data_IF_441087981166
#
_entry.id   IF_441087981166
#
_cell.length_a   1.000
_cell.length_b   1.000
_cell.length_c   1.000
_cell.angle_alpha   90.00
_cell.angle_beta   90.00
_cell.angle_gamma   90.00
#
_symmetry.space_group_name_H-M   'P 1'
#
loop_
_entity.id
_entity.type
_entity.pdbx_description
1 polymer ?
#
# COMPACT_ATOMS: atom_id res chain seq x y z
N UNK A 1 -0.36 -21.13 11.41
CA UNK A 1 0.62 -21.15 10.75
C UNK A 1 -0.54 -19.63 9.44
N UNK A 2 -0.37 -19.06 9.61
CA UNK A 2 -1.09 -17.36 8.57
C UNK A 2 0.42 -17.70 7.96
N UNK A 3 -0.33 -17.94 6.27
CA UNK A 3 0.65 -17.29 5.05
C UNK A 3 0.60 -16.13 4.83
N UNK A 4 1.51 -15.28 5.22
CA UNK A 4 1.33 -13.91 5.09
C UNK A 4 1.46 -13.94 3.29
N UNK A 5 0.77 -12.52 2.77
CA UNK A 5 0.48 -12.80 1.37
C UNK A 5 1.48 -12.18 0.93
N UNK A 6 1.35 -13.05 -0.61
CA UNK A 6 2.82 -12.78 -1.46
C UNK A 6 3.25 -11.11 -1.37
N UNK A 7 2.48 -10.22 -1.51
CA UNK A 7 2.42 -8.84 -1.38
C UNK A 7 3.03 -7.92 -0.65
N UNK A 8 3.03 -8.88 0.48
CA UNK A 8 3.34 -8.38 1.94
C UNK A 8 5.14 -8.81 2.34
N UNK A 9 5.26 -9.94 1.08
CA UNK A 9 6.73 -10.08 1.33
C UNK A 9 7.75 -8.83 0.69
N UNK A 10 7.21 -8.39 -0.66
CA UNK A 10 7.53 -8.22 -1.36
C UNK A 10 7.93 -6.56 -1.23
N UNK A 11 6.97 -6.09 -1.12
CA UNK A 11 7.40 -4.87 0.12
C UNK A 11 7.85 -4.33 0.88
N UNK A 12 8.44 -5.41 2.12
CA UNK A 12 9.29 -5.75 2.74
C UNK A 12 10.63 -5.79 1.96
N UNK A 13 10.69 -6.41 1.17
CA UNK A 13 12.17 -6.71 0.64
C UNK A 13 12.48 -5.37 -0.36
N UNK A 14 12.23 -4.81 -0.60
CA UNK A 14 12.06 -3.39 -1.66
C UNK A 14 12.78 -2.55 -0.20
N UNK A 15 11.67 -2.37 0.59
CA UNK A 15 12.57 -1.53 2.35
C UNK A 15 13.47 -2.09 2.78
N UNK A 16 14.22 -3.17 2.52
CA UNK A 16 14.85 -4.13 2.84
C UNK A 16 16.40 -3.81 2.39
N UNK A 17 16.28 -3.46 0.61
CA UNK A 17 17.07 -3.61 -0.34
C UNK A 17 17.79 -1.55 -0.40
N UNK A 18 16.47 -1.13 0.04
CA UNK A 18 16.68 0.51 -0.29
C UNK A 18 17.49 0.64 1.61
N UNK A 19 17.34 0.03 2.52
CA UNK A 19 17.90 0.54 4.15
C UNK A 19 18.96 0.26 4.24
N UNK A 20 19.96 -1.18 3.04
CA UNK A 20 21.24 -1.24 2.77
C UNK A 20 21.88 -0.05 2.87
N UNK A 21 21.53 0.71 2.25
CA UNK A 21 22.28 1.85 1.23
C UNK A 21 21.47 3.43 2.00
N UNK A 22 21.11 3.53 3.24
CA UNK A 22 20.41 4.65 3.37
C UNK A 22 21.27 5.47 4.28
N UNK A 23 20.76 6.93 3.96
CA UNK A 23 21.93 7.81 4.15
C UNK A 23 21.94 7.59 5.61
N UNK A 24 22.79 8.48 6.79
CA UNK A 24 23.42 8.05 8.15
C UNK A 24 22.04 9.41 8.70
N UNK A 25 21.65 10.53 7.85
CA UNK A 25 21.09 11.53 8.21
C UNK A 25 19.78 11.18 7.80
N UNK A 26 18.84 10.44 6.47
CA UNK A 26 17.89 10.29 6.11
C UNK A 26 16.79 9.25 7.05
N UNK A 27 16.94 9.23 8.14
CA UNK A 27 15.93 8.49 8.79
C UNK A 27 15.61 10.11 9.73
N UNK A 28 16.38 11.25 9.52
CA UNK A 28 15.87 12.22 10.29
C UNK A 28 15.35 13.29 9.63
N UNK A 29 15.77 13.44 8.15
CA UNK A 29 15.29 14.64 6.89
C UNK A 29 13.67 13.17 6.28
N UNK A 30 13.15 12.05 6.91
CA UNK A 30 12.23 11.36 6.54
C UNK A 30 11.30 12.57 6.44
N UNK A 31 10.24 12.26 5.77
CA UNK A 31 8.73 12.67 5.91
C UNK A 31 8.03 12.26 6.95
N UNK A 32 7.16 12.95 7.63
CA UNK A 32 6.55 12.31 8.72
C UNK A 32 5.18 11.07 8.17
N UNK A 33 5.15 10.05 8.97
CA UNK A 33 4.26 8.98 8.46
C UNK A 33 3.02 9.94 8.19
N UNK A 34 2.46 11.16 8.66
CA UNK A 34 1.01 11.61 8.96
C UNK A 34 1.10 12.62 7.27
N UNK A 35 2.21 12.60 6.35
CA UNK A 35 2.34 13.20 5.16
C UNK A 35 2.14 11.80 4.01
N UNK A 36 1.84 10.56 4.38
CA UNK A 36 1.42 10.09 3.19
C UNK A 36 -0.12 10.29 2.80
N UNK A 37 0.00 10.22 1.32
CA UNK A 37 -0.92 11.26 0.91
C UNK A 37 -2.63 10.44 1.08
N UNK A 38 -2.60 9.33 1.35
CA UNK A 38 -3.56 8.47 1.98
C UNK A 38 -4.17 8.75 3.15
N UNK A 39 -2.99 9.83 4.34
CA UNK A 39 -3.64 9.71 5.38
C UNK A 39 -4.58 10.71 5.66
N UNK A 40 -5.23 11.56 4.71
CA UNK A 40 -6.71 11.96 4.97
C UNK A 40 -8.09 10.81 4.74
N UNK A 41 -7.65 9.52 4.25
CA UNK A 41 -8.71 8.70 4.56
C UNK A 41 -8.84 8.37 6.03
N UNK A 42 -9.83 8.13 6.18
CA UNK A 42 -11.18 7.67 7.25
C UNK A 42 -10.66 6.16 7.05
N UNK A 43 -9.78 5.89 7.93
CA UNK A 43 -9.46 4.18 8.06
C UNK A 43 -9.80 3.49 9.33
N UNK A 44 -10.12 2.65 9.54
CA UNK A 44 -9.72 1.79 11.03
C UNK A 44 -8.46 1.75 11.06
N UNK A 45 -8.32 2.18 12.43
CA UNK A 45 -6.86 2.32 13.22
C UNK A 45 -6.31 0.91 13.76
N UNK A 46 -7.00 0.42 14.07
CA UNK A 46 -7.02 -1.22 14.80
C UNK A 46 -8.25 -2.18 14.29
N UNK A 47 -7.69 -3.17 15.24
CA UNK A 47 -8.72 -4.60 14.70
C UNK A 47 -10.11 -4.52 15.38
N UNK A 48 -10.27 -3.58 16.19
CA UNK A 48 -11.97 -3.78 17.18
C UNK A 48 -12.22 -2.09 16.17
N UNK A 49 -11.94 -1.76 15.39
CA UNK A 49 -12.48 -0.56 14.66
C UNK A 49 -13.09 -1.51 13.60
N UNK A 50 -12.23 -2.18 12.52
CA UNK A 50 -11.81 -2.58 11.58
C UNK A 50 -13.37 -3.76 11.37
N UNK A 51 -13.10 -4.28 13.05
CA UNK A 51 -14.49 -5.82 12.81
C UNK A 51 -16.26 -5.12 13.07
N UNK A 52 -16.18 -3.69 13.25
CA UNK A 52 -16.88 -2.73 13.47
C UNK A 52 -18.04 -2.19 11.85
N UNK A 53 -16.68 -1.67 11.19
CA UNK A 53 -17.16 -1.28 9.86
C UNK A 53 -17.93 -2.52 9.38
N UNK A 54 -19.04 -2.37 8.29
CA UNK A 54 -19.77 -2.96 7.17
C UNK A 54 -18.44 -3.65 6.61
N UNK A 55 -19.26 -4.77 5.40
CA UNK A 55 -18.70 -5.55 4.58
C UNK A 55 -18.40 -4.30 3.58
N UNK A 56 -19.44 -3.57 3.11
CA UNK A 56 -19.41 -3.01 1.71
C UNK A 56 -18.87 -2.30 2.25
N UNK A 57 -18.38 -1.32 3.32
CA UNK A 57 -17.52 0.15 3.38
C UNK A 57 -16.18 -0.52 3.48
N UNK A 58 -15.52 -1.84 4.12
CA UNK A 58 -14.19 -2.26 4.18
C UNK A 58 -13.78 -2.48 2.63
N UNK A 59 -14.56 -3.04 1.69
CA UNK A 59 -14.70 -3.67 0.65
C UNK A 59 -13.99 -1.93 -0.07
N UNK A 60 -14.63 -1.08 -0.14
CA UNK A 60 -14.74 0.32 -0.81
C UNK A 60 -13.62 1.07 -0.35
N UNK A 61 -13.03 0.69 1.00
CA UNK A 61 -11.87 1.39 1.74
C UNK A 61 -10.91 0.23 1.25
N UNK A 62 -10.83 -0.87 1.15
CA UNK A 62 -9.47 -1.55 0.30
C UNK A 62 -9.38 -0.94 -1.48
N UNK A 63 -10.47 -0.96 -1.79
CA UNK A 63 -10.22 -0.86 -3.25
C UNK A 63 -9.89 0.95 -3.55
N UNK A 64 -10.12 1.91 -2.33
CA UNK A 64 -9.95 3.26 -2.45
C UNK A 64 -8.26 3.55 -2.43
N UNK A 65 -7.96 2.80 -1.37
CA UNK A 65 -6.55 2.82 -1.04
C UNK A 65 -5.60 1.95 -2.26
N UNK A 66 -6.07 0.76 -2.79
CA UNK A 66 -5.26 0.31 -3.79
C UNK A 66 -5.48 1.30 -5.22
N UNK A 67 -6.66 1.91 -5.28
CA UNK A 67 -6.60 3.25 -6.63
C UNK A 67 -5.72 4.31 -6.20
N UNK A 68 -5.78 4.91 -4.95
CA UNK A 68 -4.94 5.66 -4.47
C UNK A 68 -3.30 5.36 -4.50
N UNK A 69 -3.16 4.01 -4.96
CA UNK A 69 -1.52 3.71 -4.86
C UNK A 69 -1.68 3.66 -6.61
N UNK A 70 -2.23 3.50 -7.44
CA UNK A 70 -1.66 3.85 -8.82
C UNK A 70 -0.72 4.49 -9.36
N UNK A 71 -0.94 5.72 -9.16
CA UNK A 71 -0.03 6.90 -9.60
C UNK A 71 1.27 6.83 -8.72
N UNK A 72 1.42 6.79 -7.44
CA UNK A 72 2.60 5.96 -7.02
C UNK A 72 3.24 5.46 -7.34
N UNK A 73 2.70 4.08 -7.27
CA UNK A 73 3.56 2.74 -8.18
C UNK A 73 4.07 2.99 -9.43
N UNK A 74 3.17 3.70 -10.04
CA UNK A 74 3.70 4.30 -11.60
C UNK A 74 5.19 5.33 -11.49
N UNK A 75 4.99 6.05 -10.47
CA UNK A 75 6.80 7.05 -10.10
C UNK A 75 7.54 5.82 -9.68
N UNK A 76 7.25 5.25 -8.82
CA UNK A 76 8.36 4.45 -7.92
C UNK A 76 8.80 3.45 -9.47
N UNK A 77 8.00 3.29 -10.20
CA UNK A 77 8.28 2.51 -11.35
C UNK A 77 9.24 2.94 -12.20
N UNK A 78 9.29 4.33 -12.95
CA UNK A 78 9.75 4.67 -13.65
C UNK A 78 11.20 5.51 -12.74
N UNK A 79 11.02 6.07 -11.50
CA UNK A 79 12.08 6.09 -10.55
C UNK A 79 13.36 5.22 -10.38
N UNK A 80 12.88 3.94 -10.07
CA UNK A 80 13.72 3.03 -9.35
C UNK A 80 14.88 2.47 -10.45
N UNK A 81 14.64 2.33 -11.58
CA UNK A 81 15.72 2.27 -12.24
C UNK A 81 17.15 2.86 -12.32
N UNK A 82 17.00 3.99 -12.08
CA UNK A 82 17.93 5.98 -11.84
C UNK A 82 18.07 6.12 -10.56
N UNK A 83 17.80 5.15 -9.73
CA UNK A 83 17.56 5.44 -8.28
C UNK A 83 18.94 5.35 -7.82
N UNK A 84 19.83 6.17 -7.03
CA UNK A 84 21.08 6.52 -6.38
C UNK A 84 21.22 5.15 -5.39
N UNK A 85 21.29 3.89 -5.79
CA UNK A 85 21.60 2.60 -5.09
C UNK A 85 22.44 1.29 -5.75
N UNK A 86 23.08 0.91 -5.23
CA UNK A 86 24.09 -0.19 -6.18
C UNK A 86 22.87 -1.43 -6.74
N UNK A 87 21.87 -1.45 -5.73
CA UNK A 87 20.63 -3.01 -5.84
C UNK A 87 19.49 -1.86 -7.12
N UNK A 88 19.82 -0.75 -7.84
CA UNK A 88 18.79 -0.28 -8.51
C UNK A 88 17.78 -1.08 -9.39
N UNK A 89 18.33 -2.45 -10.29
CA UNK A 89 18.07 -3.18 -10.96
C UNK A 89 17.00 -3.93 -10.26
N UNK A 90 17.58 -4.77 -9.33
CA UNK A 90 16.97 -5.65 -8.48
C UNK A 90 15.43 -5.01 -7.88
N UNK A 91 15.30 -3.65 -7.15
CA UNK A 91 14.57 -2.39 -6.92
C UNK A 91 13.94 -2.76 -7.63
N UNK A 92 14.16 -2.18 -8.77
CA UNK A 92 12.83 -2.11 -10.05
C UNK A 92 12.51 -3.49 -10.65
N UNK A 93 13.09 -4.13 -10.54
CA UNK A 93 12.60 -5.66 -10.58
C UNK A 93 11.25 -5.80 -9.67
N UNK A 94 11.64 -6.12 -8.22
CA UNK A 94 10.45 -5.70 -7.16
C UNK A 94 9.34 -5.05 -7.18
N UNK A 95 9.73 -3.93 -7.73
CA UNK A 95 8.70 -2.44 -7.78
C UNK A 95 7.68 -3.03 -8.66
N UNK A 96 8.33 -3.45 -10.08
CA UNK A 96 7.57 -4.15 -10.96
C UNK A 96 6.31 -5.05 -10.84
N UNK A 97 7.17 -6.30 -9.76
CA UNK A 97 6.02 -7.30 -9.47
C UNK A 97 5.01 -6.85 -8.08
N UNK A 98 5.37 -5.81 -7.65
CA UNK A 98 4.16 -5.03 -6.60
C UNK A 98 3.38 -4.20 -7.66
N UNK A 99 3.65 -3.87 -8.63
CA UNK A 99 2.46 -3.04 -9.18
C UNK A 99 2.07 -3.90 -10.10
N UNK A 100 2.07 -4.90 -10.50
CA UNK A 100 1.60 -6.47 -10.96
C UNK A 100 0.78 -6.69 -9.87
N UNK A 101 1.47 -6.88 -8.79
CA UNK A 101 0.46 -7.77 -7.60
C UNK A 101 -0.68 -6.47 -7.13
N UNK A 102 -0.54 -5.46 -7.09
CA UNK A 102 -1.55 -4.68 -6.85
C UNK A 102 -2.84 -4.31 -7.59
N UNK A 103 -1.90 -4.62 -8.99
CA UNK A 103 -2.83 -4.27 -10.37
C UNK A 103 -4.31 -5.69 -9.78
N UNK A 104 -3.61 -6.82 -9.93
CA UNK A 104 -4.65 -8.08 -10.11
C UNK A 104 -5.24 -8.19 -8.40
N UNK A 105 -4.85 -7.69 -7.55
CA UNK A 105 -5.63 -7.30 -6.71
C UNK A 105 -6.89 -6.50 -6.45
N UNK A 106 -6.53 -5.27 -7.33
CA UNK A 106 -7.26 -4.59 -7.51
C UNK A 106 -8.76 -4.93 -8.57
N UNK A 107 -8.31 -5.61 -9.64
CA UNK A 107 -8.98 -6.40 -10.24
C UNK A 107 -9.95 -7.49 -9.71
N UNK A 108 -9.36 -8.49 -9.00
CA UNK A 108 -10.29 -8.82 -7.90
C UNK A 108 -10.92 -8.64 -7.19
N UNK A 109 -10.71 -7.00 -6.70
CA UNK A 109 -11.67 -6.70 -6.03
C UNK A 109 -13.04 -5.53 -6.76
N UNK A 110 -12.56 -5.00 -7.98
CA UNK A 110 -13.44 -4.82 -8.72
C UNK A 110 -14.80 -6.01 -9.42
N UNK A 111 -14.05 -7.56 -9.12
CA UNK A 111 -15.12 -8.41 -9.53
C UNK A 111 -16.08 -8.90 -8.15
N UNK A 112 -15.60 -8.72 -7.23
CA UNK A 112 -16.27 -8.81 -5.39
C UNK A 112 -17.45 -8.03 -6.19
N UNK A 113 -16.90 -6.27 -5.96
CA UNK A 113 -17.64 -5.24 -5.51
C UNK A 113 -19.32 -5.39 -6.50
N UNK A 114 -18.82 -5.84 -8.06
CA UNK A 114 -19.89 -5.87 -8.60
C UNK A 114 -20.78 -6.67 -8.38
N UNK A 115 -20.47 -7.98 -7.60
CA UNK A 115 -21.35 -8.90 -6.39
C UNK A 115 -22.12 -8.48 -5.44
N UNK A 116 -21.63 -7.70 -4.72
CA UNK A 116 -22.18 -7.24 -3.63
C UNK A 116 -23.26 -5.94 -3.86
N UNK A 117 -23.23 -5.51 -4.76
CA UNK A 117 -24.44 -4.34 -4.95
C UNK A 117 -23.81 -3.06 -4.93
N UNK A 118 -24.86 -1.78 -4.99
CA UNK A 118 -24.43 -0.57 -5.76
C UNK A 118 -24.05 0.24 -4.63
N UNK A 119 -24.26 0.08 -3.07
CA UNK A 119 -23.63 0.08 -2.00
C UNK A 119 -22.27 0.02 -2.06
N UNK A 120 -21.24 -1.43 -2.47
CA UNK A 120 -20.07 -1.07 -1.99
C UNK A 120 -19.41 -0.50 -3.63
N UNK A 121 -20.40 0.55 -4.59
CA UNK A 121 -19.23 0.94 -5.46
C UNK A 121 -18.57 2.07 -4.84
N UNK A 122 -19.26 2.86 -3.60
CA UNK A 122 -18.25 4.07 -2.96
C UNK A 122 -16.72 3.93 -2.82
N UNK A 123 -16.17 5.09 -3.54
CA UNK A 123 -14.83 5.04 -3.91
C UNK A 123 -14.58 6.31 -3.61
N UNK A 124 -12.95 6.69 -2.50
CA UNK A 124 -12.78 8.25 -2.34
C UNK A 124 -11.61 8.19 -2.75
N UNK A 125 -11.82 8.86 -4.25
CA UNK A 125 -10.72 9.05 -4.87
C UNK A 125 -9.75 10.12 -4.01
N UNK A 126 -8.20 10.09 -3.55
CA UNK A 126 -7.45 10.70 -3.13
C UNK A 126 -6.60 11.03 -4.83
N UNK A 127 -6.66 12.18 -4.81
CA UNK A 127 -5.27 12.13 -5.86
C UNK A 127 -3.93 12.25 -4.97
N UNK A 128 -3.13 11.63 -5.76
CA UNK A 128 -1.83 11.79 -5.62
C UNK A 128 -0.88 12.86 -6.36
N UNK A 129 -0.55 14.13 -5.42
CA UNK A 129 0.00 15.20 -5.14
C UNK A 129 1.64 15.53 -5.87
N UNK A 130 2.37 14.17 -5.41
CA UNK A 130 3.47 13.86 -4.98
C UNK A 130 4.13 13.54 -6.15
N UNK A 131 4.34 14.89 -7.61
CA UNK A 131 4.99 14.05 -8.69
C UNK A 131 6.14 14.29 -8.80
N UNK A 132 6.56 14.22 -7.84
CA UNK A 132 8.84 13.99 -7.41
C UNK A 132 9.06 13.97 -6.67
N UNK A 133 10.23 13.07 -6.60
CA UNK A 133 10.87 12.63 -5.77
C UNK A 133 12.50 13.52 -5.09
N UNK A 134 12.35 14.56 -6.06
CA UNK A 134 13.58 15.51 -6.17
C UNK A 134 14.67 15.34 -6.61
N UNK A 135 15.35 16.61 -6.76
CA UNK A 135 16.27 16.05 -7.90
C UNK A 135 17.88 16.06 -7.35
N UNK A 136 18.20 16.16 -6.43
CA UNK A 136 19.63 15.41 -5.32
C UNK A 136 19.52 14.15 -5.19
N UNK A 137 20.37 13.37 -5.07
CA UNK A 137 20.40 11.57 -4.56
C UNK A 137 19.86 11.47 -3.50
N UNK A 138 20.41 12.34 -2.40
CA UNK A 138 19.79 11.74 -1.40
C UNK A 138 18.31 12.57 -1.21
N UNK A 139 17.78 13.17 -1.21
CA UNK A 139 16.39 13.71 -1.39
C UNK A 139 15.56 12.30 -2.32
N UNK A 140 15.64 12.00 -3.45
CA UNK A 140 15.13 10.93 -3.98
C UNK A 140 15.56 9.61 -3.34
N UNK A 141 16.43 9.09 -2.40
CA UNK A 141 16.54 8.07 -2.09
C UNK A 141 15.62 7.97 -0.61
N UNK A 142 15.66 8.78 0.13
CA UNK A 142 14.36 9.44 1.39
C UNK A 142 13.24 9.90 1.00
N UNK A 143 12.58 10.33 -0.44
CA UNK A 143 11.19 9.87 -0.45
C UNK A 143 11.02 8.74 -1.34
N UNK A 144 11.78 8.39 -2.04
CA UNK A 144 11.47 6.69 -2.88
C UNK A 144 11.25 5.92 -1.53
N UNK A 145 12.03 5.63 -0.22
CA UNK A 145 11.98 4.72 1.08
C UNK A 145 11.07 5.26 1.61
N UNK A 146 10.52 6.68 1.91
CA UNK A 146 8.95 7.62 2.56
C UNK A 146 7.85 6.74 1.67
N UNK A 147 7.88 6.99 0.45
CA UNK A 147 6.79 6.47 -0.15
C UNK A 147 6.57 5.34 -0.37
N UNK A 148 7.51 4.10 0.25
CA UNK A 148 7.76 2.28 -0.36
C UNK A 148 7.29 2.12 1.57
N UNK A 149 7.61 2.94 2.36
CA UNK A 149 7.07 3.20 4.23
C UNK A 149 5.43 3.56 3.97
N UNK A 150 5.11 4.54 3.62
CA UNK A 150 3.64 4.70 3.17
C UNK A 150 2.77 3.24 2.21
N UNK A 151 3.13 2.73 1.62
CA UNK A 151 2.50 1.71 0.66
C UNK A 151 2.66 0.31 1.63
N UNK A 152 3.63 0.30 2.57
CA UNK A 152 3.65 -0.80 3.26
C UNK A 152 2.68 -0.80 4.21
N UNK A 153 2.26 0.74 5.20
CA UNK A 153 1.46 0.99 5.73
C UNK A 153 -0.17 0.61 5.19
N UNK A 154 0.04 1.43 4.07
CA UNK A 154 -1.72 0.63 3.80
C UNK A 154 -1.84 -0.70 2.97
N UNK A 155 -0.61 -1.26 2.46
CA UNK A 155 -1.14 -2.84 2.36
C UNK A 155 -1.09 -3.40 3.42
N UNK A 156 -0.68 -3.42 4.80
CA UNK A 156 -1.21 -4.18 5.95
C UNK A 156 -2.46 -3.22 6.36
N UNK A 157 -3.11 -2.32 5.77
CA UNK A 157 -4.59 -2.10 6.16
C UNK A 157 -5.21 -3.18 5.05
N UNK A 158 -4.91 -3.09 3.63
CA UNK A 158 -5.63 -3.53 2.80
C UNK A 158 -5.85 -5.08 3.33
N UNK A 159 -4.75 -5.47 3.99
CA UNK A 159 -4.54 -7.54 4.46
C UNK A 159 -5.01 -7.38 5.55
N UNK A 160 -5.51 -6.40 6.48
CA UNK A 160 -6.36 -6.61 7.51
C UNK A 160 -7.45 -6.50 7.23
N UNK A 161 -8.23 -5.57 6.36
CA UNK A 161 -9.56 -5.70 5.72
C UNK A 161 -9.93 -6.90 5.30
N UNK A 162 -8.96 -7.14 4.16
CA UNK A 162 -9.70 -8.65 3.19
C UNK A 162 -9.61 -9.92 4.22
N UNK A 163 -8.50 -9.80 5.28
CA UNK A 163 -8.88 -10.76 6.16
C UNK A 163 -10.24 -10.81 6.77
N UNK A 164 -10.33 -9.64 7.37
CA UNK A 164 -11.83 -9.44 8.38
C UNK A 164 -12.83 -9.91 7.18
N UNK A 165 -13.12 -9.34 5.77
CA UNK A 165 -13.95 -9.78 4.63
C UNK A 165 -13.69 -11.78 4.83
N UNK A 166 -12.73 -11.75 4.56
CA UNK A 166 -13.28 -13.45 4.21
C UNK A 166 -12.99 -14.03 5.53
N UNK A 167 -13.45 -13.85 6.97
CA UNK A 167 -13.41 -14.28 8.15
C UNK A 167 -14.73 -14.64 8.24
N UNK A 168 -15.66 -13.02 8.04
CA UNK A 168 -17.06 -12.86 7.87
C UNK A 168 -17.54 -13.82 6.69
N UNK A 169 -17.08 -13.74 5.61
CA UNK A 169 -17.79 -14.54 4.16
C UNK A 169 -18.30 -16.16 4.79
N UNK A 170 -17.10 -17.03 5.31
CA UNK A 170 -16.37 -18.29 6.30
C UNK A 170 -17.97 -18.89 7.61
N UNK A 171 -18.25 -17.34 7.70
CA UNK A 171 -19.44 -17.29 8.88
C UNK A 171 -18.73 -17.36 10.65
N UNK A 172 -17.37 -17.30 10.25
CA UNK A 172 -16.38 -17.56 11.50
C UNK A 172 -17.05 -16.18 12.36
N UNK A 173 -16.98 -16.48 13.79
CA UNK A 173 -17.48 -15.53 14.71
C UNK A 173 -16.50 -14.08 14.53
N UNK A 174 -17.16 -12.99 14.80
CA UNK A 174 -16.48 -11.79 14.89
C UNK A 174 -15.06 -11.60 15.94
N UNK A 175 -15.02 -12.41 16.91
CA UNK A 175 -14.35 -12.24 18.09
C UNK A 175 -12.93 -13.49 17.87
N UNK A 176 -13.51 -14.34 16.34
CA UNK A 176 -12.16 -15.03 15.80
C UNK A 176 -12.07 -14.89 15.06
N UNK A 177 -12.41 -13.77 14.66
CA UNK A 177 -11.47 -13.13 13.50
C UNK A 177 -10.62 -12.13 14.30
#
# INVERSE_FOLDING_TARGET
MARRSQGTKLHLAVLCLVDSHFPPMGRVMMPRPSMCHTSSLQTPKDKEQALRVSENELISLARSLLLAWNDPLLLLSSEAPTLPHPSNGDISSKIRELQDYSKNLGDGLDILVNKMGPSSQYISSIPFKGGDLGNDKTSRLINFHFLMSCFRRDSHKIDSFLKVLRCRATKMRPETC
#
